data_IF_857415684395
#
_entry.id   IF_857415684395
#
_cell.length_a   1.000
_cell.length_b   1.000
_cell.length_c   1.000
_cell.angle_alpha   90.00
_cell.angle_beta   90.00
_cell.angle_gamma   90.00
#
_symmetry.space_group_name_H-M   'P 1'
#
loop_
_entity.id
_entity.type
_entity.pdbx_description
1 polymer ?
#
# COMPACT_ATOMS: atom_id res chain seq x y z
N UNK A 1 -8.05 -1.83 17.40
CA UNK A 1 -8.35 -2.53 16.25
C UNK A 1 -7.73 -2.59 15.42
N UNK A 2 -7.78 -4.50 14.84
CA UNK A 2 -6.97 -3.89 13.42
C UNK A 2 -7.59 -3.36 12.03
N UNK A 3 -7.20 -2.35 11.88
CA UNK A 3 -8.04 -1.58 10.99
C UNK A 3 -6.80 -1.61 9.74
N UNK A 4 -5.58 -2.58 9.94
CA UNK A 4 -5.38 -3.28 8.18
C UNK A 4 -6.10 -3.14 7.19
N UNK A 5 -7.86 -4.01 7.13
CA UNK A 5 -8.72 -3.90 6.24
C UNK A 5 -8.73 -2.48 5.57
N UNK A 6 -8.74 -1.32 6.12
CA UNK A 6 -8.46 -0.10 6.14
C UNK A 6 -7.85 0.35 5.29
N UNK A 7 -6.55 -0.28 5.80
CA UNK A 7 -5.11 0.65 5.23
C UNK A 7 -5.34 0.17 3.75
N UNK A 8 -5.44 -1.36 3.54
CA UNK A 8 -5.20 -1.20 1.78
C UNK A 8 -6.47 -0.11 0.98
N UNK A 9 -7.28 0.33 1.36
CA UNK A 9 -8.07 1.50 0.83
C UNK A 9 -6.65 2.87 0.22
N UNK A 10 -5.81 3.16 0.90
CA UNK A 10 -4.84 3.91 0.70
C UNK A 10 -3.87 3.49 -0.49
N UNK A 11 -3.35 2.13 -0.20
CA UNK A 11 -2.30 1.09 -1.26
C UNK A 11 -3.04 1.05 -2.23
N UNK A 12 -4.52 0.16 -2.75
CA UNK A 12 -5.23 0.49 -3.94
C UNK A 12 -5.53 2.01 -4.38
N UNK A 13 -5.51 2.66 -3.62
CA UNK A 13 -5.94 4.40 -4.44
C UNK A 13 -4.58 4.68 -4.95
N UNK A 14 -3.96 4.55 -3.76
CA UNK A 14 -1.93 5.42 -4.64
C UNK A 14 -1.69 4.31 -6.16
N UNK A 15 -1.71 3.19 -6.15
CA UNK A 15 -1.57 2.30 -7.20
C UNK A 15 -2.54 3.03 -8.31
N UNK A 16 -3.77 3.35 -8.15
CA UNK A 16 -4.53 3.31 -9.18
C UNK A 16 -4.16 4.63 -9.77
N UNK A 17 -3.98 5.30 -8.78
CA UNK A 17 -3.31 6.50 -10.01
C UNK A 17 -2.02 7.27 -10.21
N UNK A 18 -1.14 6.03 -9.62
CA UNK A 18 0.63 6.14 -9.69
C UNK A 18 0.85 4.11 -10.12
N UNK A 19 0.51 4.02 -11.42
CA UNK A 19 0.62 2.56 -12.11
C UNK A 19 2.07 2.54 -11.74
N UNK A 20 2.97 2.79 -12.33
CA UNK A 20 4.13 2.81 -11.43
C UNK A 20 4.37 1.88 -10.53
N UNK A 21 3.76 1.90 -9.41
CA UNK A 21 4.15 1.76 -8.05
C UNK A 21 4.71 0.42 -8.10
N UNK A 22 4.94 -0.39 -7.17
CA UNK A 22 4.63 -1.59 -6.99
C UNK A 22 3.32 -2.29 -6.13
N UNK A 23 2.13 -2.90 -6.70
CA UNK A 23 0.85 -2.73 -5.74
C UNK A 23 1.68 -3.59 -4.54
N UNK A 24 2.06 -5.08 -4.99
CA UNK A 24 2.03 -5.69 -4.29
C UNK A 24 2.92 -5.38 -3.42
N UNK A 25 3.99 -4.61 -3.26
CA UNK A 25 4.55 -4.13 -1.86
C UNK A 25 4.03 -2.97 -1.19
N UNK A 26 3.30 -1.67 -1.77
CA UNK A 26 2.02 -1.45 -1.23
C UNK A 26 0.87 -2.29 0.00
N UNK A 27 0.88 -2.91 -0.67
CA UNK A 27 -0.12 -4.19 0.01
C UNK A 27 0.41 -4.58 1.63
N UNK A 28 1.52 -5.16 1.13
CA UNK A 28 2.26 -5.27 1.89
C UNK A 28 2.47 -4.33 3.11
N UNK A 29 2.96 -3.38 2.50
CA UNK A 29 3.75 -2.60 3.52
C UNK A 29 2.47 -2.04 4.84
N UNK A 30 1.22 -1.93 4.18
CA UNK A 30 0.20 -1.61 5.07
C UNK A 30 -0.69 -2.73 5.76
N UNK A 31 0.63 -4.34 5.84
CA UNK A 31 -0.50 -5.47 6.78
C UNK A 31 1.08 -5.87 7.18
N UNK A 32 2.51 -5.45 7.11
CA UNK A 32 3.46 -6.61 7.95
C UNK A 32 3.65 -5.90 9.36
N UNK A 33 3.28 -4.85 9.33
CA UNK A 33 3.96 -3.99 11.10
C UNK A 33 2.59 -4.66 12.13
N UNK A 34 1.15 -5.08 11.07
CA UNK A 34 0.17 -6.04 12.55
C UNK A 34 0.46 -6.71 12.85
N UNK A 35 1.56 -7.68 12.37
CA UNK A 35 2.25 -8.60 12.79
C UNK A 35 2.55 -8.67 14.38
N UNK A 36 2.94 -7.01 14.61
CA UNK A 36 2.96 -7.14 16.07
C UNK A 36 1.78 -6.73 16.95
N UNK A 37 0.50 -5.93 16.78
CA UNK A 37 -0.49 -6.11 17.54
C UNK A 37 -0.99 -7.91 17.53
N UNK A 38 -1.19 -8.83 16.06
CA UNK A 38 -1.17 -9.37 15.85
C UNK A 38 -0.62 -11.09 17.28
N UNK A 39 0.22 -10.57 16.68
CA UNK A 39 1.72 -11.22 18.20
C UNK A 39 0.68 -11.08 19.50
N UNK A 40 0.49 -9.89 19.94
CA UNK A 40 -0.04 -9.52 20.88
C UNK A 40 -1.51 -10.25 21.75
N UNK A 41 -1.91 -9.98 20.78
CA UNK A 41 -3.68 -11.05 20.33
C UNK A 41 -3.90 -11.79 20.75
N UNK A 42 -2.80 -13.22 19.97
CA UNK A 42 -2.53 -14.10 20.81
C UNK A 42 -1.94 -15.05 21.45
N UNK A 43 -0.59 -13.87 22.26
CA UNK A 43 0.49 -14.48 23.30
C UNK A 43 -0.41 -13.80 24.53
N UNK A 44 -0.86 -12.65 24.44
CA UNK A 44 -0.93 -11.52 25.42
C UNK A 44 0.17 -10.76 26.13
N UNK A 45 1.50 -10.87 25.23
CA UNK A 45 2.54 -10.72 25.77
C UNK A 45 2.72 -9.40 25.10
N UNK A 46 3.29 -8.10 25.17
CA UNK A 46 4.00 -6.84 25.03
C UNK A 46 2.42 -6.11 25.00
N UNK A 47 3.07 -5.22 23.90
CA UNK A 47 2.12 -3.76 23.91
C UNK A 47 1.42 -3.97 22.40
N UNK A 48 -0.04 -3.41 22.26
CA UNK A 48 -0.84 -3.62 21.01
C UNK A 48 -0.07 -3.01 20.01
N UNK A 49 0.60 -1.96 20.23
CA UNK A 49 1.45 -0.72 18.95
C UNK A 49 2.48 -0.40 19.97
N UNK A 50 3.64 -1.20 19.73
CA UNK A 50 5.18 -1.15 19.58
C UNK A 50 5.88 -0.67 19.22
N UNK A 51 7.00 -1.17 18.93
CA UNK A 51 8.30 -0.63 18.05
C UNK A 51 7.76 -0.94 16.66
N UNK A 52 6.89 -1.69 16.11
CA UNK A 52 6.78 -2.04 14.66
C UNK A 52 6.35 -0.73 14.46
N UNK A 53 5.14 -0.07 15.09
CA UNK A 53 4.56 1.21 14.75
C UNK A 53 5.17 2.28 14.59
N UNK A 54 6.38 2.52 14.54
CA UNK A 54 7.36 3.54 14.54
C UNK A 54 8.16 4.20 13.39
N UNK A 55 8.63 5.29 13.19
CA UNK A 55 9.95 5.45 12.29
C UNK A 55 10.87 3.85 11.67
N UNK A 56 11.20 3.90 13.27
CA UNK A 56 12.44 2.57 13.17
C UNK A 56 11.59 1.36 12.75
N UNK A 57 10.43 0.79 12.91
CA UNK A 57 9.87 -0.15 12.37
C UNK A 57 9.61 0.10 11.08
N UNK A 58 9.16 1.11 10.16
CA UNK A 58 9.58 1.16 8.96
C UNK A 58 10.88 1.15 8.76
N UNK A 59 11.72 1.68 9.40
CA UNK A 59 13.26 1.24 8.50
C UNK A 59 13.90 0.02 8.74
N UNK A 60 13.15 -0.98 9.50
CA UNK A 60 13.64 -2.20 9.62
C UNK A 60 12.30 -3.16 8.26
N UNK A 61 11.67 -2.91 8.13
CA UNK A 61 10.44 -3.49 7.49
C UNK A 61 10.38 -3.50 6.08
N UNK A 62 10.80 -2.19 5.51
CA UNK A 62 10.79 -1.95 4.39
C UNK A 62 11.34 -3.25 3.63
N UNK A 63 12.77 -3.77 3.83
CA UNK A 63 13.55 -4.83 3.52
C UNK A 63 12.77 -6.02 3.09
N UNK A 64 12.10 -6.96 4.36
CA UNK A 64 11.31 -7.95 4.66
C UNK A 64 9.76 -7.58 3.40
N UNK A 65 9.63 -6.33 3.32
CA UNK A 65 8.29 -6.11 2.55
C UNK A 65 8.68 -6.16 1.03
N UNK A 66 9.76 -5.47 0.89
CA UNK A 66 10.16 -5.95 -0.57
C UNK A 66 10.42 -7.15 -0.91
N UNK A 67 11.31 -8.00 0.05
CA UNK A 67 11.40 -9.53 -0.21
C UNK A 67 10.23 -10.10 -0.20
N UNK A 68 9.14 -10.24 0.31
CA UNK A 68 8.07 -10.84 0.03
C UNK A 68 7.49 -10.45 -1.73
N UNK A 69 7.23 -9.16 -1.63
CA UNK A 69 6.86 -8.78 -2.76
C UNK A 69 7.31 -9.20 -3.92
N UNK A 70 8.84 -9.32 -4.18
CA UNK A 70 9.71 -9.83 -4.54
C UNK A 70 9.47 -11.60 -4.66
N UNK A 71 9.23 -12.42 -3.88
CA UNK A 71 8.61 -13.59 -3.96
C UNK A 71 7.48 -13.62 -4.14
N UNK A 72 6.45 -12.94 -3.88
CA UNK A 72 4.81 -13.06 -4.39
C UNK A 72 5.25 -12.83 -6.06
N UNK A 73 6.04 -11.74 -6.50
CA UNK A 73 5.89 -11.70 -8.02
C UNK A 73 6.72 -13.49 -9.11
N UNK A 74 7.56 -13.81 -8.17
CA UNK A 74 8.49 -15.19 -8.56
C UNK A 74 7.66 -16.16 -8.65
N UNK A 75 6.70 -16.55 -7.51
CA UNK A 75 5.84 -17.75 -6.94
C UNK A 75 4.50 -17.74 -7.92
N UNK A 76 4.30 -16.48 -7.82
CA UNK A 76 2.83 -15.88 -8.87
C UNK A 76 2.55 -15.69 -9.93
N UNK A 77 4.10 -15.24 -10.92
CA UNK A 77 4.21 -15.15 -12.21
C UNK A 77 3.37 -13.58 -12.26
N UNK A 78 3.32 -12.92 -11.35
CA UNK A 78 3.08 -11.29 -11.48
C UNK A 78 3.00 -10.36 -12.68
N UNK A 79 4.49 -10.50 -13.03
CA UNK A 79 5.08 -9.87 -14.49
C UNK A 79 4.15 -9.65 -15.29
N UNK A 80 2.89 -10.72 -15.55
CA UNK A 80 1.48 -11.09 -16.81
C UNK A 80 0.96 -9.63 -16.53
N UNK A 81 0.75 -9.56 -14.99
CA UNK A 81 -0.59 -9.17 -14.87
C UNK A 81 0.04 -7.54 -14.46
N UNK A 82 0.58 -7.24 -13.51
CA UNK A 82 1.13 -6.34 -12.86
C UNK A 82 2.42 -5.68 -13.40
N UNK A 83 2.67 -4.70 -12.99
CA UNK A 83 3.83 -3.83 -13.65
C UNK A 83 5.01 -4.94 -13.25
N UNK A 84 5.94 -4.79 -14.56
CA UNK A 84 7.60 -5.39 -14.45
C UNK A 84 8.36 -5.23 -12.79
N UNK A 85 8.73 -6.13 -12.34
CA UNK A 85 9.45 -6.13 -10.90
C UNK A 85 10.80 -5.03 -10.81
N UNK A 86 10.67 -4.43 -10.31
CA UNK A 86 12.19 -3.08 -10.06
C UNK A 86 12.30 -3.34 -8.60
N UNK A 87 13.29 -3.79 -7.97
CA UNK A 87 13.82 -3.29 -6.77
C UNK A 87 13.32 -2.24 -5.94
N UNK A 88 14.16 -0.98 -6.58
CA UNK A 88 14.02 0.37 -6.47
C UNK A 88 13.06 0.80 -6.15
N UNK A 89 11.69 0.49 -6.91
CA UNK A 89 10.02 0.91 -7.12
C UNK A 89 9.43 0.17 -5.94
N UNK A 90 9.80 -1.01 -6.10
CA UNK A 90 9.26 -2.00 -4.91
C UNK A 90 9.94 -1.49 -3.43
N UNK A 91 11.05 -1.15 -3.64
CA UNK A 91 11.37 -0.45 -1.87
C UNK A 91 10.35 0.96 -1.65
N UNK A 92 11.00 1.65 -2.48
CA UNK A 92 9.71 2.73 -2.74
C UNK A 92 8.41 2.61 -2.03
N UNK A 93 7.49 1.69 -2.54
CA UNK A 93 6.15 1.21 -2.57
C UNK A 93 6.11 0.58 -1.28
N UNK A 94 6.99 0.19 -0.65
CA UNK A 94 7.33 -0.77 0.77
C UNK A 94 7.00 0.62 1.43
N UNK A 95 8.14 1.37 1.51
CA UNK A 95 8.12 2.57 2.68
C UNK A 95 6.64 3.11 2.48
N UNK A 96 6.19 3.51 1.18
CA UNK A 96 4.92 3.92 1.40
C UNK A 96 3.88 3.42 2.00
N UNK A 97 3.93 2.64 1.85
CA UNK A 97 2.97 1.69 2.01
C UNK A 97 2.86 1.41 3.95
N UNK A 98 4.04 1.10 4.57
CA UNK A 98 4.46 1.37 6.03
C UNK A 98 4.13 2.57 6.53
N UNK A 99 4.38 3.82 5.78
CA UNK A 99 4.78 4.85 6.57
C UNK A 99 2.90 5.29 6.55
N UNK A 100 2.61 5.11 5.48
CA UNK A 100 0.74 5.33 5.54
C UNK A 100 0.13 4.86 6.53
N UNK A 101 0.55 3.47 6.78
CA UNK A 101 0.24 2.67 7.93
C UNK A 101 0.73 3.02 9.13
N UNK A 102 1.62 3.48 9.42
CA UNK A 102 2.03 3.90 11.13
C UNK A 102 1.29 5.50 10.82
N UNK A 103 1.40 6.43 10.10
CA UNK A 103 0.72 7.80 9.97
C UNK A 103 -0.78 7.53 10.38
N UNK A 104 -1.46 6.76 9.78
CA UNK A 104 -3.12 6.71 9.88
C UNK A 104 -3.03 6.44 11.26
N UNK A 105 -2.25 5.03 11.98
CA UNK A 105 -2.49 4.74 13.20
C UNK A 105 -2.32 5.37 13.98
N UNK A 106 -1.54 6.40 13.84
CA UNK A 106 -0.99 7.61 14.79
C UNK A 106 -1.97 8.63 14.90
N UNK A 107 -2.86 9.24 13.81
CA UNK A 107 -4.27 9.68 14.37
C UNK A 107 -4.75 8.82 15.42
N UNK A 108 -5.13 7.12 15.01
CA UNK A 108 -6.01 6.87 15.71
C UNK A 108 -5.71 6.40 16.69
N UNK A 109 -4.40 6.33 17.43
CA UNK A 109 -3.71 5.01 18.74
C UNK A 109 -3.07 6.12 19.45
N UNK A 110 -3.36 6.76 20.69
CA UNK A 110 -2.76 7.34 21.59
C UNK A 110 -1.40 7.33 21.81
N UNK A 111 -1.28 6.03 22.05
CA UNK A 111 -0.24 4.83 22.42
C UNK A 111 0.65 5.02 21.83
N UNK A 112 0.62 5.15 20.26
CA UNK A 112 1.93 5.23 19.22
C UNK A 112 3.51 6.18 19.57
N UNK A 113 4.40 6.00 19.37
CA UNK A 113 5.83 5.96 18.85
C UNK A 113 5.89 6.76 18.25
N UNK A 114 5.64 7.69 17.13
CA UNK A 114 5.52 7.79 15.61
C UNK A 114 7.29 8.18 15.22
N UNK A 115 7.78 8.88 16.07
CA UNK A 115 9.18 8.80 15.82
C UNK A 115 10.46 8.28 16.66
N UNK A 116 9.85 7.30 17.09
CA UNK A 116 10.71 6.78 17.61
C UNK A 116 11.43 5.16 17.00
N UNK A 117 13.01 5.97 17.01
CA UNK A 117 14.04 5.96 18.10
C UNK A 117 14.66 7.63 18.77
N UNK A 118 14.23 8.22 18.05
CA UNK A 118 14.06 9.56 18.42
C UNK A 118 13.85 10.54 19.68
N UNK A 119 12.71 10.21 20.03
CA UNK A 119 11.88 9.83 20.83
C UNK A 119 11.20 9.17 20.98
N UNK A 120 10.77 9.09 22.95
CA UNK A 120 9.63 7.77 23.38
C UNK A 120 8.35 8.76 23.34
N UNK A 121 7.63 9.73 22.95
CA UNK A 121 6.65 10.61 23.06
C UNK A 121 5.79 9.71 22.52
N UNK A 122 4.90 9.20 23.32
CA UNK A 122 3.42 8.74 22.23
C UNK A 122 2.77 9.98 22.33
N UNK A 123 2.00 9.41 20.96
CA UNK A 123 0.42 9.96 20.58
C UNK A 123 0.92 11.83 20.00
N UNK A 124 1.82 11.94 19.40
CA UNK A 124 2.31 12.70 18.83
C UNK A 124 1.53 13.50 17.39
N UNK A 125 0.55 12.44 16.76
CA UNK A 125 -0.26 12.46 15.76
C UNK A 125 -2.15 12.59 16.38
N UNK A 126 -2.01 12.20 17.31
CA UNK A 126 -3.37 11.65 17.87
C UNK A 126 -4.31 12.52 17.99
N UNK A 127 -5.93 12.04 17.36
CA UNK A 127 -6.87 12.68 17.50
C UNK A 127 -6.27 14.09 16.71
N UNK A 128 -5.51 14.61 15.86
CA UNK A 128 -5.26 15.61 14.95
C UNK A 128 -6.67 16.02 14.09
N UNK A 129 -6.97 14.85 14.19
CA UNK A 129 -8.23 14.88 12.77
C UNK A 129 -9.50 13.45 13.67
N UNK A 130 -10.31 13.44 13.69
CA UNK A 130 -11.74 12.54 14.12
C UNK A 130 -11.32 11.38 13.72
N UNK A 131 -11.56 10.37 14.81
CA UNK A 131 -11.39 8.55 14.21
C UNK A 131 -12.12 8.30 13.11
N UNK A 132 -13.31 8.82 13.17
CA UNK A 132 -14.67 8.93 11.99
C UNK A 132 -13.75 9.18 10.94
N UNK A 133 -13.31 9.99 10.69
CA UNK A 133 -12.59 10.84 9.48
C UNK A 133 -11.81 10.32 9.11
N UNK A 134 -10.41 9.39 9.65
CA UNK A 134 -9.86 8.84 9.03
C UNK A 134 -10.11 7.26 8.29
N UNK A 135 -11.10 6.91 9.26
CA UNK A 135 -11.93 5.86 8.87
C UNK A 135 -12.64 6.13 7.20
N UNK A 136 -13.32 7.44 7.46
CA UNK A 136 -14.24 7.22 5.93
C UNK A 136 -13.04 8.14 4.56
N UNK A 137 -12.23 8.57 5.14
CA UNK A 137 -10.77 8.44 4.15
C UNK A 137 -10.42 7.52 3.70
N UNK A 138 -9.88 6.76 4.64
CA UNK A 138 -9.34 4.98 4.25
C UNK A 138 -10.62 4.50 3.20
N UNK A 139 -12.19 4.73 3.44
CA UNK A 139 -13.27 3.42 2.98
C UNK A 139 -13.10 4.43 1.17
N UNK A 140 -13.25 5.76 1.25
CA UNK A 140 -13.41 6.20 0.23
C UNK A 140 -12.12 6.10 -0.86
N UNK A 141 -11.03 6.12 -0.48
CA UNK A 141 -9.95 5.81 -1.17
C UNK A 141 -10.05 4.17 -1.86
N UNK A 142 -10.24 3.46 -0.90
CA UNK A 142 -10.67 2.36 -1.59
C UNK A 142 -11.77 2.22 -2.51
N UNK A 143 -12.60 2.85 -2.74
CA UNK A 143 -13.90 2.49 -3.52
C UNK A 143 -13.33 3.90 -4.50
N UNK A 144 -12.88 5.10 -4.94
CA UNK A 144 -11.99 5.53 -5.41
C UNK A 144 -11.09 4.86 -6.48
N UNK A 145 -10.41 4.29 -5.38
CA UNK A 145 -9.08 3.36 -6.37
C UNK A 145 -9.36 2.48 -7.23
N UNK A 146 -10.58 1.39 -6.41
CA UNK A 146 -11.17 0.68 -7.35
C UNK A 146 -11.63 0.93 -8.84
N UNK A 147 -12.50 2.48 -8.34
CA UNK A 147 -13.53 2.76 -9.60
C UNK A 147 -12.46 3.51 -10.38
N UNK A 148 -11.26 3.98 -10.42
CA UNK A 148 -10.15 4.43 -11.05
C UNK A 148 -9.12 3.15 -11.81
N UNK A 149 -8.99 1.89 -11.09
CA UNK A 149 -8.49 0.65 -11.76
C UNK A 149 -9.70 -0.08 -12.78
N UNK A 150 -10.76 -0.03 -12.48
CA UNK A 150 -11.96 -0.44 -13.58
C UNK A 150 -12.31 0.54 -14.83
N UNK A 151 -12.09 1.82 -14.37
CA UNK A 151 -11.92 2.47 -15.61
C UNK A 151 -10.79 2.27 -16.15
N UNK A 152 -9.93 2.25 -16.24
CA UNK A 152 -8.67 1.82 -16.71
C UNK A 152 -8.10 0.87 -17.58
N UNK A 153 -8.86 -0.40 -17.15
CA UNK A 153 -9.19 -1.22 -17.57
C UNK A 153 -10.21 -1.65 -18.72
N UNK A 154 -11.28 -0.93 -18.23
CA UNK A 154 -12.36 -0.50 -19.32
C UNK A 154 -12.02 0.38 -20.29
N UNK A 155 -10.98 0.97 -20.54
CA UNK A 155 -10.72 1.78 -21.75
C UNK A 155 -9.53 1.06 -22.41
N UNK A 156 -8.71 0.08 -21.89
CA UNK A 156 -7.88 -1.06 -22.06
C UNK A 156 -8.76 -1.60 -23.18
N UNK A 157 -9.68 -2.50 -22.73
CA UNK A 157 -10.51 -3.49 -23.77
C UNK A 157 -10.70 -2.32 -24.91
N UNK A 158 -11.48 -1.22 -24.87
CA UNK A 158 -12.16 -0.28 -25.67
C UNK A 158 -11.08 -0.05 -26.67
N UNK A 159 -9.96 0.56 -26.33
CA UNK A 159 -8.71 0.47 -27.18
C UNK A 159 -8.32 -0.77 -28.00
N UNK A 160 -8.15 -1.80 -27.62
CA UNK A 160 -7.58 -2.86 -28.04
C UNK A 160 -8.59 -3.61 -28.83
N UNK A 161 -10.30 -3.25 -28.57
CA UNK A 161 -11.17 -3.67 -30.16
C UNK A 161 -11.02 -2.65 -30.93
N UNK A 162 -10.74 -1.38 -30.58
CA UNK A 162 -10.24 -0.39 -31.52
C UNK A 162 -9.52 -1.18 -32.59
N UNK A 163 -7.87 -1.88 -32.29
CA UNK A 163 -7.17 -1.72 -32.98
C UNK A 163 -7.44 -3.56 -33.50
N UNK A 164 -8.36 -3.55 -33.22
CA UNK A 164 -8.75 -4.70 -33.66
C UNK A 164 -9.54 -4.80 -34.89
N UNK A 165 -10.47 -4.06 -34.97
CA UNK A 165 -11.79 -3.53 -36.06
C UNK A 165 -11.09 -2.15 -36.69
N UNK A 166 -10.15 -1.94 -36.67
CA UNK A 166 -9.53 -0.74 -37.70
C UNK A 166 -7.40 -0.98 -38.05
N UNK A 167 -7.09 -2.11 -38.88
CA UNK A 167 -5.98 -2.27 -39.19
C UNK A 167 -5.11 -1.39 -39.72
N UNK A 168 -5.43 -0.20 -40.64
CA UNK A 168 -4.95 1.09 -40.64
C UNK A 168 -4.24 1.82 -39.92
N UNK A 169 -5.16 1.85 -38.56
CA UNK A 169 -4.30 2.68 -37.40
C UNK A 169 -2.47 1.94 -37.24
N UNK A 170 -2.61 0.90 -37.32
CA UNK A 170 -1.31 -0.06 -37.17
C UNK A 170 0.07 0.35 -37.94
N UNK A 171 -0.15 0.21 -39.60
CA UNK A 171 0.40 1.09 -40.27
C UNK A 171 0.81 1.77 -40.16
N UNK A 172 0.57 2.81 -39.91
CA UNK A 172 0.76 4.48 -39.50
C UNK A 172 2.03 4.44 -38.73
N UNK A 173 2.07 3.71 -37.74
CA UNK A 173 3.03 3.52 -36.94
C UNK A 173 4.64 3.14 -37.06
N UNK A 174 4.43 2.21 -38.26
CA UNK A 174 5.47 1.58 -39.01
C UNK A 174 6.14 2.27 -39.47
N UNK A 175 5.61 3.26 -39.76
CA UNK A 175 6.78 4.48 -41.00
C UNK A 175 6.89 5.76 -40.24
N UNK A 176 7.44 5.82 -39.12
CA UNK A 176 8.22 6.85 -37.82
C UNK A 176 9.32 6.16 -37.83
#
# INVERSE_FOLDING_TARGET
MPATPLHFGFAIFLFSILPFMDPIALLIGVAIIDLEPFFYMITGIGQLHGIMHSILGMLVFFIPTTFISWSCYKLFKLERYLPKFKIYISLLSGIVGLFSHVFFDGILYPEIMFVYPFSKQAGMLYNIIPSSAVYWILVIMLFVGIAILVLRYYLKLLWKKREETNPTLLEGRINI
#
